data_IF_877782759771
#
_entry.id   IF_877782759771
#
_cell.length_a   1.000
_cell.length_b   1.000
_cell.length_c   1.000
_cell.angle_alpha   90.00
_cell.angle_beta   90.00
_cell.angle_gamma   90.00
#
_symmetry.space_group_name_H-M   'P 1'
#
loop_
_entity.id
_entity.type
_entity.pdbx_description
1 polymer ?
#
# COMPACT_ATOMS: atom_id res chain seq x y z
N UNK A 1 0.71 4.26 -0.94
CA UNK A 1 1.82 4.81 -0.33
C UNK A 1 2.88 4.49 -0.78
N UNK A 2 3.24 2.95 -1.05
CA UNK A 2 4.73 2.97 -1.80
C UNK A 2 4.88 3.30 -3.23
N UNK A 3 3.46 2.99 -3.96
CA UNK A 3 3.35 3.26 -5.44
C UNK A 3 3.36 4.58 -5.97
N UNK A 4 2.62 5.21 -4.76
CA UNK A 4 2.13 6.36 -4.70
C UNK A 4 4.06 7.67 -4.37
N UNK A 5 4.96 7.05 -3.13
CA UNK A 5 5.89 7.57 -3.33
C UNK A 5 6.97 7.39 -5.00
N UNK A 6 6.97 6.09 -5.08
CA UNK A 6 7.35 5.93 -6.51
C UNK A 6 6.83 6.88 -7.85
N UNK A 7 5.58 7.50 -7.93
CA UNK A 7 5.39 8.34 -9.06
C UNK A 7 6.12 9.76 -8.37
N UNK A 8 6.05 9.70 -7.50
CA UNK A 8 6.82 11.46 -6.82
C UNK A 8 8.18 11.17 -7.42
N UNK A 9 8.39 9.67 -6.83
CA UNK A 9 10.22 9.99 -7.69
C UNK A 9 10.25 10.27 -8.90
N UNK A 10 9.43 9.22 -9.82
CA UNK A 10 9.62 9.75 -11.06
C UNK A 10 8.95 10.95 -11.63
N UNK A 11 8.13 12.06 -11.12
CA UNK A 11 8.32 13.28 -11.44
C UNK A 11 7.14 13.70 -11.15
N UNK A 12 5.79 13.05 -10.52
CA UNK A 12 4.59 13.34 -10.40
C UNK A 12 4.59 15.06 -9.61
N UNK A 13 4.00 15.78 -10.49
CA UNK A 13 4.07 17.58 -9.89
C UNK A 13 2.95 17.94 -9.32
N UNK A 14 1.69 16.97 -9.85
CA UNK A 14 0.33 17.19 -8.56
C UNK A 14 -0.15 16.18 -8.23
N UNK A 15 -0.36 16.40 -6.84
CA UNK A 15 -1.33 15.71 -5.48
C UNK A 15 -2.61 14.96 -6.26
N UNK A 16 -2.54 13.67 -7.07
CA UNK A 16 -3.64 13.51 -7.88
C UNK A 16 -2.88 12.34 -8.29
N UNK A 17 -3.85 11.14 -7.75
CA UNK A 17 -3.25 9.81 -8.21
C UNK A 17 -4.84 9.19 -8.69
N UNK A 18 -4.40 8.67 -10.29
CA UNK A 18 -5.54 8.16 -10.48
C UNK A 18 -5.29 6.74 -10.59
N UNK A 19 -6.39 5.53 -10.45
CA UNK A 19 -6.10 4.30 -10.21
C UNK A 19 -5.22 3.67 -11.21
N UNK A 20 -5.60 4.05 -12.77
CA UNK A 20 -4.80 3.83 -13.77
C UNK A 20 -3.17 4.41 -13.75
N UNK A 21 -2.67 5.13 -12.53
CA UNK A 21 -1.33 5.31 -12.32
C UNK A 21 -0.81 4.46 -11.72
N UNK A 22 -1.39 4.39 -10.83
CA UNK A 22 -1.26 3.34 -9.84
C UNK A 22 -0.95 1.80 -9.91
N UNK A 23 -1.96 1.11 -10.16
CA UNK A 23 -2.01 -0.17 -10.83
C UNK A 23 -0.89 -0.87 -11.51
N UNK A 24 -0.29 -0.23 -12.23
CA UNK A 24 1.08 -1.05 -12.55
C UNK A 24 2.33 -1.02 -12.19
N UNK A 25 2.12 0.67 -11.65
CA UNK A 25 3.53 0.36 -10.35
C UNK A 25 2.93 -0.44 -8.72
N UNK A 26 2.35 -0.70 -8.72
CA UNK A 26 1.38 -1.62 -7.45
C UNK A 26 1.64 -3.18 -7.84
N UNK A 27 1.34 -3.02 -9.06
CA UNK A 27 1.21 -4.81 -9.57
C UNK A 27 2.67 -5.06 -9.28
N UNK A 28 3.57 -4.11 -10.02
CA UNK A 28 5.51 -4.51 -10.03
C UNK A 28 6.02 -4.45 -8.81
N UNK A 29 5.34 -3.36 -8.09
CA UNK A 29 6.41 -3.52 -6.47
C UNK A 29 5.45 -4.77 -5.65
N UNK A 30 4.40 -5.33 -5.56
CA UNK A 30 3.99 -6.10 -4.86
C UNK A 30 4.59 -7.65 -5.16
N UNK A 31 4.84 -7.89 -6.66
CA UNK A 31 5.86 -8.94 -6.96
C UNK A 31 7.08 -8.91 -6.13
N UNK A 32 7.40 -7.71 -6.22
CA UNK A 32 9.10 -8.09 -5.59
C UNK A 32 8.99 -8.40 -4.33
N UNK A 33 7.39 -7.52 -3.42
CA UNK A 33 7.81 -7.93 -2.27
C UNK A 33 6.80 -8.99 -1.71
N UNK A 34 6.03 -9.55 -2.16
CA UNK A 34 5.37 -10.91 -2.50
C UNK A 34 6.09 -12.02 -2.26
N UNK A 35 7.26 -12.06 -3.12
CA UNK A 35 8.06 -13.23 -2.68
C UNK A 35 8.85 -13.15 -1.62
N UNK A 36 9.28 -11.74 -1.01
CA UNK A 36 10.21 -11.71 0.13
C UNK A 36 9.33 -11.59 1.19
N UNK A 37 8.20 -11.52 1.59
CA UNK A 37 6.88 -11.89 2.83
C UNK A 37 6.10 -12.86 2.40
N UNK A 38 6.31 -14.09 1.74
CA UNK A 38 5.35 -15.16 1.75
C UNK A 38 4.13 -15.00 1.61
N UNK A 39 3.42 -13.90 1.17
CA UNK A 39 2.13 -13.55 0.92
C UNK A 39 1.17 -14.76 0.16
N UNK A 40 0.04 -14.95 0.51
CA UNK A 40 -0.67 -16.30 -0.61
C UNK A 40 -1.09 -15.47 -1.58
N UNK A 41 -1.52 -14.48 -1.62
CA UNK A 41 -2.65 -13.71 -2.33
C UNK A 41 -2.59 -12.16 -2.26
N UNK A 42 -2.87 -11.98 -3.78
CA UNK A 42 -2.39 -10.32 -3.89
C UNK A 42 -3.78 -9.73 -3.28
N UNK A 43 -3.60 -8.83 -2.89
CA UNK A 43 -4.29 -8.03 -2.29
C UNK A 43 -5.15 -7.06 -3.71
N UNK A 44 -5.91 -7.34 -4.47
CA UNK A 44 -6.51 -6.01 -5.45
C UNK A 44 -6.04 -4.52 -5.15
N UNK A 45 -5.79 -3.75 -5.81
CA UNK A 45 -5.47 -2.45 -5.72
C UNK A 45 -6.70 -2.21 -4.97
N UNK A 46 -7.87 -2.46 -5.43
CA UNK A 46 -9.46 -1.46 -5.10
C UNK A 46 -9.57 -1.57 -3.64
N UNK A 47 -9.17 -2.72 -2.97
CA UNK A 47 -9.42 -2.67 -1.87
C UNK A 47 -7.91 -1.26 -0.87
N UNK A 48 -6.95 -1.29 -0.89
CA UNK A 48 -6.50 -0.41 -0.48
C UNK A 48 -6.55 1.17 -1.51
N UNK A 49 -6.94 1.40 -2.41
CA UNK A 49 -7.10 2.54 -2.79
C UNK A 49 -8.29 3.02 -3.00
N UNK A 50 -9.08 2.54 -2.01
CA UNK A 50 -10.83 2.85 -1.65
C UNK A 50 -10.71 2.95 0.05
N UNK A 51 -10.15 1.84 0.81
CA UNK A 51 -10.07 1.68 2.01
C UNK A 51 -8.98 2.54 3.02
N UNK A 52 -7.67 3.18 2.33
CA UNK A 52 -7.05 3.42 2.61
C UNK A 52 -7.52 5.19 3.21
N UNK A 53 -8.80 5.74 2.94
CA UNK A 53 -9.67 6.73 3.28
C UNK A 53 -9.79 6.63 4.81
N UNK A 54 -10.14 5.80 5.18
CA UNK A 54 -10.27 5.38 7.08
C UNK A 54 -8.81 5.75 7.81
N UNK A 55 -7.58 5.99 7.06
CA UNK A 55 -6.43 6.36 7.55
C UNK A 55 -5.97 7.38 7.84
N UNK A 56 -6.98 8.33 7.33
CA UNK A 56 -6.98 10.30 6.99
C UNK A 56 -5.80 10.87 6.62
N UNK A 57 -5.03 10.20 6.28
CA UNK A 57 -3.96 10.91 5.36
C UNK A 57 -4.30 10.61 3.71
N UNK A 58 -5.01 9.47 3.20
CA UNK A 58 -5.60 9.06 1.81
C UNK A 58 -6.95 9.80 1.61
N UNK A 59 -7.34 10.14 0.28
CA UNK A 59 -8.35 11.20 0.18
C UNK A 59 -9.03 10.88 -1.04
N UNK A 60 -10.29 10.70 -1.35
CA UNK A 60 -10.66 9.97 -3.28
C UNK A 60 -11.71 11.45 -2.98
N UNK A 61 -11.57 11.99 -4.27
CA UNK A 61 -12.28 13.12 -4.91
C UNK A 61 -13.15 12.29 -5.61
N UNK A 62 -14.21 12.65 -5.53
CA UNK A 62 -15.38 12.14 -5.27
C UNK A 62 -16.34 12.49 -6.69
N UNK A 63 -16.54 12.21 -7.67
CA UNK A 63 -17.43 12.17 -8.82
C UNK A 63 -18.55 13.72 -8.55
N UNK A 64 -19.34 12.75 -7.45
CA UNK A 64 -20.86 13.99 -7.20
C UNK A 64 -20.21 13.70 -5.38
N UNK A 65 -20.73 12.98 -4.81
CA UNK A 65 -20.73 13.13 -2.95
C UNK A 65 -20.57 11.76 -2.67
N UNK A 66 -19.59 11.79 -1.78
CA UNK A 66 -19.10 10.58 -1.14
C UNK A 66 -20.35 9.00 -1.09
N UNK A 67 -19.85 7.70 -1.36
CA UNK A 67 -20.51 6.84 -1.40
C UNK A 67 -19.90 5.70 -0.49
N UNK A 68 -20.54 4.95 0.00
CA UNK A 68 -19.92 3.99 0.54
C UNK A 68 -20.61 2.43 0.09
N UNK A 69 -18.98 1.92 0.06
CA UNK A 69 -19.35 0.50 -0.08
C UNK A 69 -18.22 -0.88 0.65
N UNK A 70 -18.52 -1.61 0.89
CA UNK A 70 -17.96 -2.75 1.34
C UNK A 70 -17.20 -3.65 0.24
N UNK A 71 -17.51 -3.48 -0.84
CA UNK A 71 -17.28 -4.18 -1.99
C UNK A 71 -16.79 -3.34 -2.71
N UNK A 72 -15.65 -2.57 -3.10
CA UNK A 72 -15.47 -1.62 -3.92
C UNK A 72 -14.24 -2.67 -4.97
N UNK A 73 -15.28 -2.55 -6.39
CA UNK A 73 -14.37 -2.86 -7.50
C UNK A 73 -13.94 -1.70 -8.47
N UNK A 74 -12.87 -1.86 -9.28
CA UNK A 74 -11.96 -1.19 -10.36
C UNK A 74 -13.48 -0.26 -11.18
N UNK A 75 -14.35 -0.41 -11.44
CA UNK A 75 -15.51 -0.43 -12.72
C UNK A 75 -16.52 1.19 -11.35
N UNK A 76 -16.69 0.19 -10.17
CA UNK A 76 -17.51 1.33 -9.01
C UNK A 76 -16.11 2.55 -8.59
N UNK A 77 -15.38 2.53 -8.48
CA UNK A 77 -14.20 3.56 -8.63
C UNK A 77 -14.15 4.47 -9.40
N UNK A 78 -14.18 3.89 -10.31
CA UNK A 78 -13.78 4.83 -11.52
C UNK A 78 -14.55 5.64 -12.13
N UNK A 79 -16.16 5.30 -11.43
CA UNK A 79 -17.79 5.52 -11.63
C UNK A 79 -17.54 6.60 -10.76
N UNK A 80 -16.89 6.71 -9.61
CA UNK A 80 -17.66 7.94 -8.66
C UNK A 80 -16.49 8.47 -7.95
N UNK A 81 -14.98 8.18 -8.27
CA UNK A 81 -13.89 8.95 -8.16
C UNK A 81 -13.53 9.56 -9.32
N UNK A 82 -12.60 10.04 -9.35
CA UNK A 82 -12.06 10.94 -10.73
C UNK A 82 -10.36 11.01 -10.02
N UNK A 83 -10.25 10.49 -8.84
CA UNK A 83 -8.74 10.29 -8.65
C UNK A 83 -8.57 10.59 -6.78
N UNK A 84 -7.74 9.86 -6.56
CA UNK A 84 -7.12 10.16 -4.97
C UNK A 84 -6.06 10.93 -4.68
N UNK A 85 -5.92 11.51 -3.49
CA UNK A 85 -4.88 12.30 -2.84
C UNK A 85 -4.76 12.06 -1.32
N UNK A 86 -3.48 12.61 -1.35
CA UNK A 86 -2.71 12.84 0.10
C UNK A 86 -3.22 14.03 1.03
N UNK A 87 -3.24 13.82 2.39
CA UNK A 87 -3.29 15.54 2.98
C UNK A 87 -1.87 16.01 2.12
N UNK A 88 -2.31 17.40 2.51
CA UNK A 88 -1.62 18.17 1.69
C UNK A 88 -0.16 18.37 2.20
N UNK A 89 -0.01 18.15 4.06
CA UNK A 89 1.07 18.41 4.65
C UNK A 89 1.88 17.14 4.30
N UNK A 90 1.40 16.24 4.16
CA UNK A 90 2.35 14.70 3.56
C UNK A 90 2.86 15.06 2.18
N UNK A 91 2.19 15.65 1.23
CA UNK A 91 2.69 15.70 -0.29
C UNK A 91 3.84 16.74 -0.21
N UNK A 92 3.58 17.89 0.98
CA UNK A 92 4.90 18.72 1.01
C UNK A 92 5.81 18.44 1.10
N UNK A 93 5.47 16.94 1.96
CA UNK A 93 7.12 16.38 3.00
C UNK A 93 7.44 15.53 2.02
N UNK A 94 6.64 14.67 1.52
CA UNK A 94 6.74 13.44 0.23
C UNK A 94 7.27 14.17 -0.88
N UNK A 95 6.94 15.49 -1.41
CA UNK A 95 7.60 16.36 -2.66
C UNK A 95 9.10 16.42 -2.06
N UNK A 96 9.94 16.47 -0.70
CA UNK A 96 10.86 16.60 -0.76
C UNK A 96 11.71 15.14 -0.52
N UNK A 97 12.93 15.41 -1.54
CA UNK A 97 13.45 13.84 -1.48
C UNK A 97 13.95 13.30 0.00
N UNK A 98 15.03 14.18 0.76
CA UNK A 98 15.07 13.35 2.15
C UNK A 98 13.49 12.69 2.95
N UNK A 99 12.81 13.18 3.19
CA UNK A 99 11.62 13.15 3.73
C UNK A 99 10.90 11.75 3.05
N UNK A 100 10.65 12.01 1.40
CA UNK A 100 10.19 10.75 0.99
C UNK A 100 10.93 9.39 1.00
N UNK A 101 13.16 9.94 1.04
CA UNK A 101 13.70 8.32 1.52
C UNK A 101 12.97 8.12 3.06
N UNK A 102 13.38 8.92 3.87
CA UNK A 102 12.37 8.21 4.98
C UNK A 102 11.28 7.63 5.52
N UNK A 103 10.32 7.94 4.66
CA UNK A 103 9.19 7.52 4.54
C UNK A 103 9.35 5.89 4.18
N UNK A 104 10.13 5.89 3.08
CA UNK A 104 10.08 5.02 2.12
C UNK A 104 10.91 3.86 2.99
N UNK A 105 12.04 4.12 3.44
CA UNK A 105 12.93 3.30 4.41
C UNK A 105 12.08 2.74 5.68
N UNK A 106 11.10 3.93 6.46
CA UNK A 106 10.74 3.27 7.50
C UNK A 106 9.44 2.30 7.28
N UNK A 107 8.32 2.56 5.65
CA UNK A 107 8.05 1.44 5.38
C UNK A 107 8.25 -0.25 5.14
N UNK A 108 9.74 -0.13 4.75
CA UNK A 108 10.06 -1.15 4.33
C UNK A 108 10.41 -2.13 5.74
N UNK A 109 11.81 -1.28 6.46
CA UNK A 109 11.93 -1.64 7.48
C UNK A 109 10.93 -2.30 8.43
N UNK A 110 9.59 -1.42 8.68
CA UNK A 110 8.67 -1.62 9.94
C UNK A 110 7.51 -2.25 9.50
N UNK A 111 7.16 -1.79 8.49
CA UNK A 111 6.00 -2.76 8.10
C UNK A 111 6.05 -4.10 6.88
N UNK A 112 7.15 -4.05 6.25
CA UNK A 112 7.34 -5.22 5.61
C UNK A 112 8.33 -6.50 6.43
N UNK A 113 9.96 -6.12 6.42
CA UNK A 113 10.57 -6.87 6.80
C UNK A 113 10.45 -7.26 8.28
N UNK A 114 10.06 -6.02 9.64
CA UNK A 114 9.73 -6.36 10.46
C UNK A 114 9.08 -7.67 10.68
N UNK A 115 7.41 -7.59 9.82
CA UNK A 115 6.83 -8.36 9.98
C UNK A 115 6.85 -9.65 9.40
N UNK A 116 7.97 -9.60 8.09
CA UNK A 116 8.28 -10.78 7.52
C UNK A 116 8.95 -11.35 8.94
N UNK A 117 10.16 -10.98 9.76
CA UNK A 117 11.15 -11.96 10.23
C UNK A 117 10.02 -12.52 11.42
N UNK A 118 9.16 -11.53 12.09
CA UNK A 118 8.72 -11.98 13.00
C UNK A 118 7.09 -13.43 12.70
N UNK A 119 6.86 -13.34 11.48
CA UNK A 119 6.00 -14.66 10.94
C UNK A 119 7.16 -15.91 10.88
N UNK A 120 8.23 -15.61 10.13
CA UNK A 120 9.00 -16.72 10.03
C UNK A 120 9.39 -17.33 11.27
N UNK A 121 9.93 -16.51 12.41
CA UNK A 121 10.41 -16.66 13.30
C UNK A 121 9.18 -17.32 14.26
N UNK A 122 7.87 -17.06 14.25
CA UNK A 122 6.50 -18.10 14.61
C UNK A 122 6.42 -19.16 14.10
N UNK A 123 6.64 -19.02 13.09
CA UNK A 123 6.97 -20.86 11.79
C UNK A 123 7.65 -21.74 12.09
N UNK A 124 9.43 -21.24 12.34
CA UNK A 124 10.39 -21.68 13.07
C UNK A 124 9.93 -22.62 14.45
N UNK A 125 9.29 -21.61 15.45
CA UNK A 125 9.07 -22.11 16.77
C UNK A 125 8.07 -23.14 16.10
N UNK A 126 6.84 -23.16 15.72
CA UNK A 126 6.04 -24.07 15.50
C UNK A 126 6.74 -25.20 15.23
N UNK A 127 7.57 -25.34 14.03
CA UNK A 127 7.93 -26.86 13.22
C UNK A 127 9.12 -27.17 14.60
N UNK A 128 10.05 -26.47 15.24
CA UNK A 128 10.52 -26.93 16.76
C UNK A 128 9.86 -27.75 17.72
N UNK A 129 8.41 -27.10 17.70
CA UNK A 129 7.56 -27.61 18.92
C UNK A 129 6.77 -29.04 18.35
N UNK A 130 6.64 -28.63 16.81
CA UNK A 130 6.21 -30.49 16.70
C UNK A 130 6.88 -31.33 16.50
N UNK A 131 8.31 -30.97 16.48
CA UNK A 131 9.03 -32.02 16.24
C UNK A 131 9.60 -32.38 17.79
N UNK A 132 9.78 -31.41 18.59
CA UNK A 132 9.72 -32.13 20.26
C UNK A 132 8.15 -32.34 20.70
N UNK A 133 7.28 -32.75 19.79
CA UNK A 133 6.25 -33.56 20.41
C UNK A 133 5.75 -34.80 20.01
N UNK A 134 7.09 -35.28 19.00
CA UNK A 134 7.20 -36.39 17.99
C UNK A 134 8.21 -37.46 19.08
N UNK A 135 8.70 -36.81 19.60
CA UNK A 135 9.91 -37.69 20.83
C UNK A 135 9.16 -37.96 22.10
#
# INVERSE_FOLDING_TARGET
MKATIKLIEDGKKINQFTYEEIEPIYKGLFGEYFIKAHQLNLTCLQYPYYFLKSDNFWHLAWTNSELKTESPNRAWLERNTQYAFIDQELWILLSHPFYRKKLKEYIINKKILKVYNDEKNKGILKSLLQLLMVI
#
